data_IF_011504752240
#
_entry.id   IF_011504752240
#
_cell.length_a   1.000
_cell.length_b   1.000
_cell.length_c   1.000
_cell.angle_alpha   90.00
_cell.angle_beta   90.00
_cell.angle_gamma   90.00
#
_symmetry.space_group_name_H-M   'P 1'
#
loop_
_entity.id
_entity.type
_entity.pdbx_description
1 polymer ?
#
# COMPACT_ATOMS: atom_id res chain seq x y z
N UNK A 1 1.77 -23.47 9.18
CA UNK A 1 2.98 -22.80 10.11
C UNK A 1 4.29 -23.06 9.42
N UNK A 2 5.17 -22.21 10.07
CA UNK A 2 6.53 -22.28 9.55
C UNK A 2 7.25 -22.12 11.02
N UNK A 3 8.94 -22.81 10.54
CA UNK A 3 9.88 -22.77 12.15
C UNK A 3 10.70 -22.38 11.20
N UNK A 4 11.63 -21.61 11.31
CA UNK A 4 13.04 -21.51 10.83
C UNK A 4 13.95 -20.89 12.28
N UNK A 5 14.95 -21.69 12.57
CA UNK A 5 15.38 -22.03 13.95
C UNK A 5 14.27 -21.49 15.28
N UNK A 6 14.10 -20.74 16.09
CA UNK A 6 13.14 -20.37 16.96
C UNK A 6 12.07 -19.50 16.61
N UNK A 7 12.21 -18.99 15.46
CA UNK A 7 10.99 -17.72 15.06
C UNK A 7 9.97 -18.77 14.57
N UNK A 8 8.98 -18.89 15.04
CA UNK A 8 7.41 -19.11 14.48
C UNK A 8 6.16 -18.04 13.64
N UNK A 9 6.31 -18.74 12.69
CA UNK A 9 5.21 -17.80 11.44
C UNK A 9 4.03 -19.10 11.35
N UNK A 10 2.94 -17.87 11.61
CA UNK A 10 1.78 -18.39 10.98
C UNK A 10 1.09 -17.56 10.21
N UNK A 11 -0.32 -17.91 9.34
CA UNK A 11 -0.83 -17.41 8.58
C UNK A 11 -2.49 -16.22 9.10
N UNK A 12 -2.60 -15.45 8.73
CA UNK A 12 -3.84 -15.06 9.41
C UNK A 12 -5.31 -16.05 9.12
N UNK A 13 -5.51 -16.47 10.28
CA UNK A 13 -6.87 -17.10 11.09
C UNK A 13 -6.56 -18.64 10.46
N UNK A 14 -4.98 -18.79 10.84
CA UNK A 14 -4.60 -20.38 10.86
C UNK A 14 -4.54 -20.98 9.02
N UNK A 15 -4.52 -20.77 8.30
CA UNK A 15 -4.53 -20.78 6.77
C UNK A 15 -3.35 -21.89 5.92
N UNK A 16 -3.79 -23.07 5.93
CA UNK A 16 -2.49 -23.13 4.70
C UNK A 16 -2.92 -23.32 3.63
N UNK A 17 -1.31 -22.93 3.07
CA UNK A 17 -1.35 -22.24 1.61
C UNK A 17 -1.05 -23.37 0.51
N UNK A 18 0.05 -24.06 1.64
CA UNK A 18 1.06 -25.23 0.43
C UNK A 18 2.40 -24.78 -0.01
N UNK A 19 2.43 -25.17 -0.86
CA UNK A 19 3.58 -24.26 -2.22
C UNK A 19 2.77 -23.27 -3.26
N UNK A 20 3.49 -21.87 -2.90
CA UNK A 20 2.33 -20.85 -3.48
C UNK A 20 3.79 -20.60 -5.14
N UNK A 21 3.12 -19.60 -5.61
CA UNK A 21 4.21 -18.49 -6.02
C UNK A 21 3.98 -17.23 -5.40
N UNK A 22 4.70 -16.15 -5.56
CA UNK A 22 4.52 -14.65 -4.99
C UNK A 22 3.76 -14.50 -5.80
N UNK A 23 2.72 -14.28 -6.56
CA UNK A 23 1.48 -13.88 -6.75
C UNK A 23 0.73 -14.29 -5.97
N UNK A 24 0.69 -15.55 -5.69
CA UNK A 24 -0.38 -16.06 -4.63
C UNK A 24 -0.34 -15.91 -3.91
N UNK A 25 1.00 -15.80 -3.11
CA UNK A 25 1.57 -15.34 -1.97
C UNK A 25 1.28 -13.64 -1.89
N UNK A 26 1.39 -13.07 -2.24
CA UNK A 26 1.08 -11.74 -2.38
C UNK A 26 -0.05 -11.15 -2.02
N UNK A 27 -1.33 -11.48 -3.16
CA UNK A 27 -2.57 -11.44 -3.46
C UNK A 27 -3.02 -12.05 -2.02
N UNK A 28 -2.55 -13.21 -1.50
CA UNK A 28 -3.36 -13.77 -0.36
C UNK A 28 -2.66 -13.20 1.10
N UNK A 29 -1.54 -12.37 0.89
CA UNK A 29 -0.83 -12.11 1.95
C UNK A 29 0.07 -12.95 2.85
N UNK A 30 0.47 -14.63 2.68
CA UNK A 30 0.59 -15.32 2.87
C UNK A 30 2.18 -15.20 4.00
N UNK A 31 1.78 -15.22 5.17
CA UNK A 31 3.21 -15.07 6.23
C UNK A 31 4.22 -15.51 6.09
N UNK A 32 3.76 -17.36 5.98
CA UNK A 32 5.32 -17.80 5.97
C UNK A 32 5.50 -17.78 4.99
N UNK A 33 5.37 -17.51 3.77
CA UNK A 33 6.18 -17.66 2.03
C UNK A 33 7.19 -16.30 2.25
N UNK A 34 6.34 -15.41 3.00
CA UNK A 34 7.16 -13.89 3.22
C UNK A 34 8.07 -14.08 4.24
N UNK A 35 8.26 -14.66 5.33
CA UNK A 35 8.82 -15.08 5.79
C UNK A 35 10.68 -15.77 5.54
N UNK A 36 9.53 -16.81 4.95
CA UNK A 36 11.03 -18.07 4.12
C UNK A 36 11.41 -16.92 3.07
N UNK A 37 11.11 -16.33 2.23
CA UNK A 37 11.60 -15.12 1.39
C UNK A 37 12.81 -14.43 2.03
N UNK A 38 12.54 -13.68 3.13
CA UNK A 38 13.21 -12.94 3.59
C UNK A 38 14.61 -13.34 4.25
N UNK A 39 14.35 -15.03 4.85
CA UNK A 39 15.50 -15.51 5.21
C UNK A 39 16.50 -16.03 4.23
N UNK A 40 15.91 -16.39 3.14
CA UNK A 40 16.19 -16.61 1.68
C UNK A 40 17.03 -15.22 1.26
N UNK A 41 16.80 -14.19 1.49
CA UNK A 41 17.23 -13.12 0.71
C UNK A 41 18.15 -12.31 1.96
N UNK A 42 17.61 -12.41 2.86
CA UNK A 42 18.29 -11.68 4.14
C UNK A 42 17.65 -10.36 4.75
N UNK A 43 17.71 -10.21 5.98
CA UNK A 43 16.93 -9.06 7.03
C UNK A 43 17.81 -7.90 6.60
N UNK A 44 19.24 -7.58 6.50
CA UNK A 44 19.66 -6.68 6.40
C UNK A 44 19.56 -5.97 4.56
N UNK A 45 19.87 -7.06 3.89
CA UNK A 45 20.00 -6.49 2.27
C UNK A 45 18.36 -6.22 2.39
N UNK A 46 17.01 -6.16 2.67
CA UNK A 46 15.76 -6.17 2.31
C UNK A 46 15.87 -4.64 2.89
N UNK A 47 15.95 -4.22 4.22
CA UNK A 47 15.97 -3.03 5.15
C UNK A 47 16.45 -2.37 4.52
N UNK A 48 17.90 -2.40 3.91
CA UNK A 48 18.65 -1.72 2.94
C UNK A 48 18.12 -1.15 1.69
N UNK A 49 17.27 -1.72 1.03
CA UNK A 49 16.57 -2.05 0.04
C UNK A 49 15.05 -0.60 0.65
N UNK A 50 14.30 -1.09 1.37
CA UNK A 50 13.50 -0.51 2.08
C UNK A 50 14.49 1.40 2.32
N UNK A 51 14.60 1.08 2.75
CA UNK A 51 15.60 2.48 3.61
C UNK A 51 15.74 3.36 1.80
N UNK A 52 16.53 2.87 1.02
CA UNK A 52 16.32 3.61 -1.02
C UNK A 52 15.27 3.44 -0.64
N UNK A 53 13.97 3.24 -0.85
CA UNK A 53 12.92 3.62 -1.65
C UNK A 53 12.33 4.55 -0.62
N UNK A 54 12.49 4.60 0.40
CA UNK A 54 12.19 5.92 1.34
C UNK A 54 11.77 5.82 2.88
N UNK A 55 11.88 4.26 3.11
CA UNK A 55 11.69 4.33 4.55
C UNK A 55 12.47 4.88 5.61
N UNK A 56 12.29 6.09 5.88
CA UNK A 56 13.40 6.79 7.04
C UNK A 56 12.71 6.73 8.01
N UNK A 57 11.74 6.11 8.69
CA UNK A 57 11.09 6.65 10.00
C UNK A 57 11.01 5.28 10.51
N UNK A 58 11.43 3.96 10.67
CA UNK A 58 11.80 3.39 11.12
C UNK A 58 13.31 2.92 11.75
N UNK A 59 12.76 2.51 12.84
CA UNK A 59 13.92 2.22 14.02
C UNK A 59 14.44 1.26 14.01
N UNK A 60 14.84 0.62 12.40
CA UNK A 60 15.95 -0.61 12.24
C UNK A 60 17.03 -0.45 12.76
N UNK A 61 17.65 -1.59 13.58
CA UNK A 61 19.05 -1.59 14.18
C UNK A 61 19.48 -3.47 12.97
N UNK A 62 20.82 -3.11 12.68
CA UNK A 62 21.09 -4.23 12.47
C UNK A 62 21.82 -5.52 13.20
N UNK A 63 21.17 -6.43 13.38
CA UNK A 63 21.35 -7.65 14.42
C UNK A 63 20.52 -7.35 15.89
N UNK A 64 19.79 -6.73 15.90
CA UNK A 64 18.65 -6.22 17.03
C UNK A 64 17.77 -7.31 16.05
N UNK A 65 17.15 -6.86 15.08
CA UNK A 65 15.65 -7.21 14.39
C UNK A 65 15.66 -8.23 13.56
N UNK A 66 15.06 -9.27 13.64
CA UNK A 66 14.72 -10.95 12.70
C UNK A 66 13.70 -10.49 11.65
N UNK A 67 13.25 -11.92 11.59
CA UNK A 67 12.52 -12.36 10.25
C UNK A 67 11.06 -11.65 10.63
N UNK A 68 10.43 -11.10 11.71
CA UNK A 68 9.35 -10.66 12.20
C UNK A 68 9.20 -9.56 10.73
N UNK A 69 10.17 -8.50 10.99
CA UNK A 69 10.45 -7.78 9.72
C UNK A 69 9.44 -8.07 8.69
N UNK A 70 9.66 -9.26 8.20
CA UNK A 70 8.69 -9.81 6.84
C UNK A 70 7.05 -9.77 7.03
N UNK A 71 6.61 -9.70 8.57
CA UNK A 71 5.45 -9.53 8.98
C UNK A 71 4.57 -7.95 9.86
N UNK A 72 5.80 -7.19 9.08
CA UNK A 72 5.62 -5.61 9.69
C UNK A 72 5.90 -5.11 10.74
N UNK A 73 6.50 -5.71 11.70
CA UNK A 73 7.16 -5.75 13.09
C UNK A 73 7.64 -4.29 13.72
N UNK A 74 8.06 -3.21 12.45
CA UNK A 74 8.66 -2.32 12.56
C UNK A 74 7.42 -1.51 12.74
N UNK A 75 7.72 -0.23 13.41
CA UNK A 75 7.11 1.28 13.17
C UNK A 75 7.11 2.01 12.00
N UNK A 76 6.19 2.52 11.05
CA UNK A 76 6.59 3.28 9.66
C UNK A 76 6.07 4.46 10.04
N UNK A 77 6.09 6.15 9.20
CA UNK A 77 5.28 6.65 8.76
C UNK A 77 4.27 6.31 7.74
N UNK A 78 2.92 6.41 7.38
CA UNK A 78 2.32 6.83 6.56
C UNK A 78 2.50 7.18 5.56
N UNK A 79 3.61 8.55 4.94
CA UNK A 79 4.29 9.09 4.76
C UNK A 79 5.66 8.35 3.95
N UNK A 80 6.22 7.46 4.60
CA UNK A 80 7.15 6.67 4.23
C UNK A 80 6.90 5.56 3.60
N UNK A 81 5.53 4.98 3.76
CA UNK A 81 4.94 3.65 2.78
C UNK A 81 4.48 4.84 2.04
N UNK A 82 3.78 5.93 1.35
CA UNK A 82 3.34 6.35 -0.07
C UNK A 82 4.66 6.65 -0.51
N UNK A 83 5.64 7.55 -0.01
CA UNK A 83 6.92 7.61 -0.43
C UNK A 83 7.41 6.15 -1.33
N UNK A 84 7.57 5.16 -0.69
CA UNK A 84 8.41 3.68 -1.07
C UNK A 84 7.13 3.12 -2.12
N UNK A 85 5.89 2.82 -2.25
CA UNK A 85 4.82 2.52 -2.90
C UNK A 85 5.26 3.34 -4.18
N UNK A 86 5.24 4.54 -3.97
CA UNK A 86 5.51 6.08 -5.27
C UNK A 86 6.36 5.34 -6.33
N UNK A 87 7.70 4.38 -5.51
CA UNK A 87 9.00 3.99 -6.38
C UNK A 87 8.14 2.76 -7.29
N UNK A 88 7.50 2.22 -7.00
CA UNK A 88 7.08 1.23 -7.52
C UNK A 88 5.72 1.83 -8.79
N UNK A 89 5.02 2.69 -8.57
CA UNK A 89 4.46 3.44 -9.46
C UNK A 89 5.29 4.16 -10.87
N UNK A 90 6.75 4.63 -10.03
CA UNK A 90 7.95 5.55 -10.77
C UNK A 90 8.27 4.32 -11.50
N UNK A 91 8.48 3.48 -11.59
CA UNK A 91 9.26 2.45 -11.98
C UNK A 91 10.61 2.37 -11.71
N UNK A 92 10.37 2.23 -10.19
CA UNK A 92 11.94 2.36 -9.60
C UNK A 92 12.49 3.49 -9.42
N UNK A 93 12.04 4.69 -9.70
CA UNK A 93 12.07 5.91 -9.30
C UNK A 93 11.70 6.95 -7.70
N UNK A 94 13.06 7.09 -7.32
CA UNK A 94 12.42 7.93 -6.19
C UNK A 94 12.47 9.63 -6.35
N UNK A 95 11.61 10.10 -5.73
CA UNK A 95 11.89 11.66 -5.58
C UNK A 95 11.70 11.74 -3.99
N UNK A 96 12.39 12.81 -3.41
CA UNK A 96 11.73 12.94 -2.18
C UNK A 96 10.97 14.15 -1.76
N UNK A 97 9.97 13.33 -0.98
CA UNK A 97 8.52 14.18 -0.84
C UNK A 97 8.76 15.64 0.03
N UNK A 98 8.10 16.28 -0.48
CA UNK A 98 8.06 17.66 -0.09
C UNK A 98 6.79 18.47 -0.23
N UNK A 99 6.24 18.75 0.97
CA UNK A 99 5.09 19.44 1.05
C UNK A 99 5.10 21.58 -0.07
N UNK A 100 6.37 21.54 -0.33
CA UNK A 100 6.61 23.14 -0.58
C UNK A 100 7.08 22.75 -2.32
N UNK A 101 6.25 23.24 -3.04
CA UNK A 101 6.48 23.21 -4.69
C UNK A 101 7.08 24.53 -4.85
N UNK A 102 7.07 25.81 -4.37
CA UNK A 102 7.83 26.91 -4.62
C UNK A 102 7.67 28.25 -3.59
N UNK A 103 8.71 28.45 -3.43
CA UNK A 103 8.74 30.04 -2.35
C UNK A 103 9.40 30.91 -3.10
N UNK A 104 8.16 32.08 -3.36
CA UNK A 104 8.52 33.49 -3.67
C UNK A 104 9.03 34.51 -2.59
N UNK A 105 9.69 35.31 -2.92
CA UNK A 105 9.81 37.00 -2.00
C UNK A 105 8.36 37.74 -2.12
N UNK A 106 8.97 38.72 -1.73
CA UNK A 106 7.63 39.91 -2.00
C UNK A 106 7.40 40.20 -2.93
N UNK A 107 8.79 40.66 -3.52
CA UNK A 107 8.78 41.17 -5.39
C UNK A 107 8.61 40.31 -6.36
N UNK A 108 8.29 38.57 -5.89
CA UNK A 108 8.21 37.73 -6.79
C UNK A 108 9.34 36.82 -7.15
N UNK A 109 10.43 37.48 -6.74
CA UNK A 109 11.44 36.38 -6.85
C UNK A 109 11.34 35.28 -6.19
N UNK A 110 11.95 34.13 -6.95
CA UNK A 110 12.05 32.70 -6.69
C UNK A 110 13.28 32.66 -5.63
N UNK A 111 12.79 32.18 -4.43
CA UNK A 111 13.65 31.47 -2.87
C UNK A 111 13.75 29.79 -2.94
N UNK A 112 13.14 29.21 -3.72
CA UNK A 112 12.88 27.92 -4.25
C UNK A 112 12.14 27.28 -5.36
N UNK A 113 12.47 26.49 -5.51
CA UNK A 113 11.36 25.63 -6.76
C UNK A 113 11.65 24.48 -6.90
N UNK A 114 10.54 23.45 -6.20
CA UNK A 114 10.92 21.66 -6.21
C UNK A 114 9.75 21.55 -7.54
N UNK A 115 9.10 22.01 -7.92
CA UNK A 115 8.06 21.70 -9.35
C UNK A 115 8.87 20.48 -9.95
N UNK A 116 10.49 20.43 -10.00
CA UNK A 116 11.06 19.47 -10.97
C UNK A 116 11.79 18.78 -9.49
N UNK A 117 11.68 17.78 -9.06
CA UNK A 117 12.02 17.21 -8.11
C UNK A 117 13.09 16.32 -9.04
N UNK A 118 14.19 16.24 -8.17
CA UNK A 118 15.86 15.12 -8.50
C UNK A 118 14.92 14.01 -8.33
N UNK A 119 15.27 13.00 -9.39
CA UNK A 119 14.89 11.50 -9.46
C UNK A 119 16.08 10.79 -9.46
N UNK A 120 16.46 9.45 -8.25
CA UNK A 120 16.93 8.64 -8.32
C UNK A 120 16.30 7.37 -8.81
N UNK A 121 16.88 6.67 -9.44
CA UNK A 121 16.43 5.43 -9.43
C UNK A 121 17.14 4.27 -8.40
N UNK A 122 16.08 3.70 -7.67
CA UNK A 122 16.55 2.84 -6.33
C UNK A 122 16.54 1.72 -6.72
N UNK A 123 15.74 1.08 -7.66
CA UNK A 123 14.82 -0.34 -8.03
C UNK A 123 15.02 -0.25 -9.82
N UNK A 124 15.38 -1.59 -10.46
CA UNK A 124 15.47 -1.75 -11.63
C UNK A 124 13.84 -1.44 -12.58
N UNK A 125 13.63 -1.13 -13.13
CA UNK A 125 12.15 -0.67 -13.95
C UNK A 125 11.89 -1.95 -14.11
N UNK A 126 12.57 -3.21 -14.98
CA UNK A 126 11.88 -4.49 -14.87
C UNK A 126 11.19 -4.99 -13.41
N UNK A 127 12.31 -4.94 -12.56
CA UNK A 127 11.26 -5.49 -11.26
C UNK A 127 10.47 -4.69 -10.54
N UNK A 128 10.40 -3.20 -10.86
CA UNK A 128 9.42 -2.26 -10.40
C UNK A 128 7.77 -2.86 -11.35
N UNK A 129 8.06 -3.15 -12.16
CA UNK A 129 6.86 -3.68 -13.39
C UNK A 129 6.22 -4.91 -12.99
N UNK A 130 7.31 -5.82 -12.76
CA UNK A 130 6.62 -7.05 -12.15
C UNK A 130 5.84 -6.76 -10.66
N UNK A 131 7.04 -6.25 -9.79
CA UNK A 131 6.07 -5.74 -8.58
C UNK A 131 4.46 -5.38 -8.45
N UNK A 132 4.63 -4.36 -9.75
CA UNK A 132 3.15 -3.70 -10.44
C UNK A 132 2.37 -4.60 -10.88
N UNK A 133 2.48 -5.72 -11.93
CA UNK A 133 1.41 -6.64 -12.01
C UNK A 133 1.18 -7.71 -11.10
N UNK A 134 1.91 -7.89 -10.13
CA UNK A 134 1.65 -8.99 -9.14
C UNK A 134 0.87 -8.23 -7.83
N UNK A 135 0.87 -7.05 -7.73
CA UNK A 135 0.09 -6.22 -6.32
C UNK A 135 -0.95 -5.50 -7.38
N UNK A 136 -1.17 -5.62 -8.53
CA UNK A 136 -3.10 -5.83 -9.16
C UNK A 136 -3.42 -6.96 -8.83
N UNK A 137 -2.87 -7.94 -8.62
CA UNK A 137 -3.79 -9.11 -7.54
C UNK A 137 -4.48 -9.22 -6.73
N UNK A 138 -3.63 -7.76 -5.99
CA UNK A 138 -4.27 -8.00 -4.61
C UNK A 138 -6.04 -6.85 -4.19
N UNK A 139 -6.24 -6.22 -5.64
CA UNK A 139 -7.29 -5.81 -5.44
C UNK A 139 -8.43 -6.34 -6.73
N UNK A 140 -7.62 -7.63 -7.50
CA UNK A 140 -8.84 -8.41 -8.35
C UNK A 140 -9.45 -9.12 -7.36
N UNK A 141 -10.56 -10.23 -7.60
CA UNK A 141 -11.46 -11.00 -7.22
C UNK A 141 -10.77 -11.90 -6.58
N UNK A 142 -11.07 -12.31 -5.16
CA UNK A 142 -10.21 -13.10 -4.47
C UNK A 142 -9.08 -12.55 -3.41
N UNK A 143 -8.34 -11.52 -4.12
CA UNK A 143 -7.70 -10.83 -3.16
C UNK A 143 -7.82 -10.23 -1.83
N UNK A 144 -7.08 -9.78 -0.87
CA UNK A 144 -6.97 -8.87 0.51
C UNK A 144 -7.84 -7.97 0.18
N UNK A 145 -7.96 -7.42 -0.77
CA UNK A 145 -8.97 -5.78 -1.43
C UNK A 145 -9.52 -6.24 -2.65
N UNK A 146 -10.02 -7.02 -2.95
CA UNK A 146 -10.80 -7.54 -4.07
C UNK A 146 -12.11 -6.74 -4.47
N UNK A 147 -12.95 -6.19 -3.14
CA UNK A 147 -13.60 -4.99 -3.27
C UNK A 147 -13.73 -3.84 -3.39
N UNK A 148 -12.54 -3.24 -3.56
CA UNK A 148 -12.19 -2.30 -3.56
C UNK A 148 -11.19 -1.51 -4.75
N UNK A 149 -11.25 -2.23 -5.88
CA UNK A 149 -11.15 -1.78 -7.17
C UNK A 149 -11.79 -0.30 -7.54
N UNK A 150 -10.91 0.49 -7.91
CA UNK A 150 -11.02 1.89 -8.74
C UNK A 150 -11.17 1.57 -10.21
N UNK A 151 -12.07 2.05 -11.13
CA UNK A 151 -12.20 2.18 -12.57
C UNK A 151 -11.58 2.64 -13.37
N UNK A 152 -10.04 2.07 -12.66
CA UNK A 152 -8.45 2.14 -13.78
C UNK A 152 -7.18 1.05 -13.13
N UNK A 153 -6.75 0.88 -13.93
CA UNK A 153 -5.45 0.02 -13.82
C UNK A 153 -5.10 0.60 -11.74
N UNK A 154 -4.98 -0.26 -11.23
CA UNK A 154 -4.23 0.07 -9.76
C UNK A 154 -3.90 -0.97 -8.98
N UNK A 155 -2.48 -0.78 -8.45
CA UNK A 155 -1.87 -2.01 -7.79
C UNK A 155 -1.97 -1.48 -5.99
N UNK A 156 -1.92 -2.59 -5.12
CA UNK A 156 -1.63 -1.75 -3.91
C UNK A 156 -1.52 -3.16 -3.19
N UNK A 157 -1.23 -3.09 -1.45
CA UNK A 157 -1.06 -4.38 -0.28
C UNK A 157 -1.93 -4.05 0.89
N UNK A 158 -2.44 -4.90 1.61
CA UNK A 158 -3.22 -4.52 3.05
C UNK A 158 -2.04 -5.27 4.08
N UNK A 159 -2.20 -4.35 4.99
CA UNK A 159 -1.62 -4.81 5.95
C UNK A 159 -2.14 -5.03 7.29
N UNK A 160 -2.09 -5.89 8.19
CA UNK A 160 -3.01 -5.83 9.51
C UNK A 160 -2.00 -6.55 10.52
N UNK A 161 -1.66 -5.67 11.67
CA UNK A 161 -1.19 -6.28 12.48
C UNK A 161 -1.95 -7.46 13.32
N UNK A 162 -0.87 -7.63 14.53
CA UNK A 162 -1.88 -9.24 14.97
C UNK A 162 -2.72 -8.52 16.14
N UNK A 163 -3.94 -8.76 16.24
CA UNK A 163 -4.75 -8.29 17.15
C UNK A 163 -5.81 -7.36 16.47
N UNK A 164 -5.68 -7.16 15.19
CA UNK A 164 -6.38 -6.32 14.34
C UNK A 164 -6.10 -4.41 15.06
N UNK A 165 -4.85 -4.58 16.10
CA UNK A 165 -3.88 -2.99 16.52
C UNK A 165 -4.39 -1.75 15.54
N UNK A 166 -3.25 -2.65 14.47
CA UNK A 166 -3.28 -1.57 12.90
C UNK A 166 -3.43 -2.07 11.69
N UNK A 167 -4.38 -1.45 11.20
CA UNK A 167 -4.84 -1.71 9.68
C UNK A 167 -4.02 -0.84 8.28
N UNK A 168 -3.64 -1.37 7.74
CA UNK A 168 -3.16 -0.49 6.56
C UNK A 168 -3.60 -1.12 5.39
N UNK A 169 -3.74 0.37 4.28
CA UNK A 169 -3.88 -0.48 2.82
C UNK A 169 -3.13 1.27 1.86
N UNK A 170 -1.92 0.76 1.63
CA UNK A 170 -1.58 1.38 0.73
C UNK A 170 -1.22 0.95 -0.58
N UNK A 171 -2.11 2.05 -1.68
CA UNK A 171 -2.50 1.73 -2.88
C UNK A 171 -1.68 2.96 -3.63
N UNK A 172 -1.77 2.23 -5.14
CA UNK A 172 -1.06 3.62 -6.51
C UNK A 172 -1.74 3.08 -7.54
N UNK A 173 -2.23 4.22 -8.59
CA UNK A 173 -1.80 4.55 -9.96
C UNK A 173 -0.40 4.85 -10.40
N UNK A 174 0.26 4.90 -11.85
CA UNK A 174 0.96 5.17 -11.91
C UNK A 174 1.15 7.04 -11.51
N UNK A 175 0.44 7.52 -11.13
CA UNK A 175 0.43 9.03 -11.30
C UNK A 175 0.51 9.37 -9.82
N UNK A 176 -0.04 8.39 -8.94
CA UNK A 176 -0.28 8.38 -7.03
C UNK A 176 -0.02 7.73 -6.75
N UNK A 177 0.27 7.63 -5.45
CA UNK A 177 0.91 6.35 -4.51
C UNK A 177 0.03 7.18 -3.47
N UNK A 178 -0.74 6.52 -2.23
CA UNK A 178 -1.22 6.66 -1.13
C UNK A 178 -1.71 5.69 -0.30
N UNK A 179 -1.23 6.06 0.92
CA UNK A 179 -1.01 5.12 2.40
C UNK A 179 -1.96 5.62 3.14
N UNK A 180 -3.01 4.58 3.44
CA UNK A 180 -3.69 4.82 4.93
C UNK A 180 -4.01 3.49 5.73
N UNK A 181 -3.61 4.18 7.12
CA UNK A 181 -3.95 3.96 8.59
C UNK A 181 -4.47 4.02 8.99
N UNK A 182 -4.98 2.88 10.10
CA UNK A 182 -5.84 3.12 10.92
C UNK A 182 -5.82 2.40 12.03
N UNK A 183 -5.98 2.92 13.20
CA UNK A 183 -5.28 2.30 14.48
C UNK A 183 -5.54 3.44 16.10
N UNK A 184 -5.32 3.41 16.79
CA UNK A 184 -5.02 4.23 17.80
C UNK A 184 -3.67 5.09 18.07
N UNK A 185 -3.74 6.54 18.40
CA UNK A 185 -2.59 6.88 18.58
C UNK A 185 -1.95 7.11 19.41
N UNK A 186 -3.17 6.86 20.73
CA UNK A 186 -2.28 7.19 22.50
C UNK A 186 -1.78 5.56 22.59
N UNK A 187 -2.12 4.53 22.19
CA UNK A 187 -2.05 3.04 22.58
C UNK A 187 -2.81 2.00 21.34
N UNK A 188 -1.90 0.99 21.36
CA UNK A 188 -2.10 -0.08 20.38
C UNK A 188 -3.41 -0.66 21.11
N UNK A 189 -4.61 -0.63 20.80
CA UNK A 189 -5.49 -1.47 20.97
C UNK A 189 -6.61 -1.90 19.59
N UNK A 190 -6.74 -3.23 20.23
CA UNK A 190 -7.89 -4.07 18.91
C UNK A 190 -9.00 -3.69 18.18
N UNK A 191 -8.63 -2.85 17.68
CA UNK A 191 -9.62 -2.09 16.28
C UNK A 191 -11.08 -2.88 16.41
N UNK A 192 -12.35 -3.16 17.07
CA UNK A 192 -13.52 -4.19 16.74
C UNK A 192 -14.66 -3.14 16.26
N UNK A 193 -15.20 -3.48 15.54
CA UNK A 193 -17.11 -2.74 15.50
C UNK A 193 -17.19 -1.79 14.83
N UNK A 194 -15.92 -1.12 14.50
CA UNK A 194 -15.88 0.10 14.02
C UNK A 194 -16.80 0.56 12.03
N UNK A 195 -17.21 1.52 12.24
CA UNK A 195 -17.55 2.25 10.96
C UNK A 195 -18.52 1.49 10.62
N UNK A 196 -19.10 0.11 11.15
CA UNK A 196 -20.04 -0.89 10.25
C UNK A 196 -19.48 -2.01 10.00
N UNK A 197 -17.82 -2.13 10.27
CA UNK A 197 -17.21 -3.09 10.02
C UNK A 197 -17.35 -4.28 11.12
N UNK A 198 -18.08 -5.51 11.02
CA UNK A 198 -18.04 -6.51 12.23
C UNK A 198 -17.07 -7.27 12.47
N UNK A 199 -16.48 -7.18 13.52
CA UNK A 199 -14.96 -8.16 13.84
C UNK A 199 -13.99 -7.09 14.07
N UNK A 200 -12.60 -7.62 13.89
CA UNK A 200 -11.73 -6.66 13.67
C UNK A 200 -11.37 -6.10 12.48
N UNK A 201 -10.94 -5.10 12.40
CA UNK A 201 -10.73 -4.34 10.96
C UNK A 201 -9.55 -4.25 10.97
N UNK A 202 -9.06 -5.00 9.46
CA UNK A 202 -8.30 -5.63 8.37
C UNK A 202 -7.88 -4.46 7.46
N UNK A 203 -6.70 -4.27 6.84
CA UNK A 203 -6.73 -3.68 5.87
C UNK A 203 -7.17 -3.87 4.68
N UNK A 204 -7.63 -4.86 4.36
CA UNK A 204 -9.19 -5.22 3.12
C UNK A 204 -10.09 -4.34 3.77
N UNK A 205 -10.46 -3.56 4.90
CA UNK A 205 -11.89 -3.16 5.48
C UNK A 205 -11.98 -1.42 5.03
N UNK A 206 -11.78 -1.09 6.42
CA UNK A 206 -11.86 0.30 6.13
C UNK A 206 -11.00 0.92 5.44
N UNK A 207 -9.47 1.11 5.60
CA UNK A 207 -8.17 1.25 5.40
C UNK A 207 -8.31 1.30 3.52
N UNK A 208 -8.97 0.24 2.77
CA UNK A 208 -8.90 -0.33 1.49
C UNK A 208 -10.01 0.62 0.98
N UNK A 209 -11.42 1.01 1.53
CA UNK A 209 -12.33 1.38 1.36
C UNK A 209 -12.11 3.25 1.33
N UNK A 210 -11.23 3.63 2.63
CA UNK A 210 -10.82 4.78 2.26
C UNK A 210 -10.05 5.26 1.25
N UNK A 211 -9.14 4.29 1.19
CA UNK A 211 -7.88 4.44 -0.21
C UNK A 211 -9.32 4.38 -1.51
N UNK A 212 -9.49 3.82 -1.63
CA UNK A 212 -10.75 3.59 -2.47
C UNK A 212 -11.52 5.08 -3.38
N UNK A 213 -12.53 5.53 -1.77
CA UNK A 213 -13.32 6.90 -2.13
C UNK A 213 -12.12 7.99 -2.61
N UNK A 214 -10.44 7.65 -1.29
CA UNK A 214 -10.02 9.08 -1.68
C UNK A 214 -9.24 9.23 -3.05
N UNK A 215 -8.93 8.00 -4.04
CA UNK A 215 -8.18 7.50 -4.86
C UNK A 215 -9.48 7.94 -6.28
N UNK A 216 -10.44 7.55 -6.68
CA UNK A 216 -11.46 7.55 -6.89
C UNK A 216 -12.19 9.27 -7.12
N UNK A 217 -11.82 10.04 -5.95
CA UNK A 217 -12.28 11.43 -5.99
C UNK A 217 -11.25 12.11 -6.70
N UNK A 218 -9.51 11.80 -5.97
CA UNK A 218 -8.90 12.74 -6.52
C UNK A 218 -7.59 12.19 -7.73
N UNK A 219 -8.53 11.47 -8.44
CA UNK A 219 -8.04 10.96 -9.62
C UNK A 219 -9.30 11.38 -11.07
N UNK A 220 -10.54 11.67 -10.55
CA UNK A 220 -11.79 11.92 -11.51
C UNK A 220 -11.18 12.69 -12.48
N UNK A 221 -10.30 13.85 -12.83
CA UNK A 221 -10.20 14.23 -13.61
C UNK A 221 -8.93 14.81 -14.06
N UNK A 222 -7.79 13.30 -13.77
CA UNK A 222 -6.50 12.86 -14.10
C UNK A 222 -7.15 11.42 -15.21
N UNK A 223 -6.16 11.51 -16.62
CA UNK A 223 -6.29 10.97 -17.88
C UNK A 223 -6.09 9.60 -17.14
N UNK A 224 -6.77 8.27 -17.36
CA UNK A 224 -6.45 6.85 -17.16
C UNK A 224 -5.12 6.87 -17.87
N UNK A 225 -3.99 6.01 -17.01
CA UNK A 225 -2.68 5.38 -17.47
C UNK A 225 -2.45 3.99 -16.70
N UNK A 226 -2.13 3.16 -17.86
CA UNK A 226 -2.00 2.08 -17.79
C UNK A 226 -0.38 1.51 -17.16
N UNK A 227 -0.44 0.51 -16.54
CA UNK A 227 0.79 -0.08 -16.05
C UNK A 227 1.92 -0.68 -17.40
N UNK A 228 3.04 -0.62 -17.00
CA UNK A 228 3.85 -0.91 -18.11
C UNK A 228 3.73 -2.83 -18.09
N UNK A 229 3.49 -3.00 -19.41
CA UNK A 229 3.60 -4.76 -19.40
C UNK A 229 5.05 -5.19 -18.58
N UNK A 230 5.12 -5.76 -17.74
CA UNK A 230 6.44 -6.58 -17.02
C UNK A 230 7.12 -7.51 -18.10
N UNK A 231 8.63 -7.21 -18.95
CA UNK A 231 9.26 -8.21 -19.50
C UNK A 231 9.19 -9.21 -18.45
N UNK A 232 9.35 -10.40 -19.27
CA UNK A 232 9.15 -11.99 -18.77
C UNK A 232 10.71 -11.79 -17.51
N UNK A 233 10.04 -12.65 -16.36
CA UNK A 233 11.52 -12.79 -15.60
C UNK A 233 12.42 -13.80 -15.80
N UNK A 234 13.92 -13.37 -16.14
CA UNK A 234 14.66 -14.32 -16.93
C UNK A 234 14.95 -15.17 -15.46
N UNK A 235 14.85 -16.72 -16.05
CA UNK A 235 15.43 -17.34 -14.60
C UNK A 235 16.81 -16.78 -14.04
N UNK A 236 16.50 -17.49 -12.89
CA UNK A 236 17.97 -16.85 -11.80
C UNK A 236 18.96 -17.79 -12.31
N UNK A 237 18.60 -19.05 -12.32
CA UNK A 237 19.68 -19.89 -13.34
C UNK A 237 20.36 -19.32 -15.01
N UNK A 238 19.24 -18.67 -15.68
CA UNK A 238 20.25 -18.19 -16.60
C UNK A 238 20.81 -17.23 -16.08
N UNK A 239 20.22 -16.19 -15.55
CA UNK A 239 21.38 -15.25 -14.83
C UNK A 239 22.85 -15.43 -14.05
N UNK A 240 22.55 -16.61 -13.66
CA UNK A 240 23.57 -17.01 -12.79
C UNK A 240 24.89 -17.64 -13.78
N UNK A 241 24.18 -18.44 -14.70
CA UNK A 241 25.03 -19.10 -16.16
C UNK A 241 25.25 -18.17 -17.24
N UNK A 242 24.98 -16.56 -17.05
CA UNK A 242 25.26 -15.62 -17.71
C UNK A 242 26.31 -14.56 -17.33
N UNK A 243 26.57 -14.85 -15.63
CA UNK A 243 27.36 -13.75 -15.19
C UNK A 243 28.33 -15.41 -15.21
N UNK A 244 28.48 -16.44 -14.76
CA UNK A 244 29.51 -17.47 -15.29
C UNK A 244 30.04 -17.44 -16.43
N UNK A 245 29.23 -17.47 -17.29
CA UNK A 245 30.14 -17.01 -18.61
C UNK A 245 30.59 -15.77 -19.45
N UNK A 246 30.06 -14.77 -18.18
CA UNK A 246 30.72 -13.50 -18.80
C UNK A 246 32.27 -12.84 -18.16
N UNK A 247 33.26 -13.72 -18.53
CA UNK A 247 34.83 -12.89 -18.52
C UNK A 247 34.85 -11.72 -20.30
N UNK A 248 33.28 -11.21 -20.58
CA UNK A 248 33.36 -10.29 -21.70
C UNK A 248 33.29 -9.01 -21.16
N UNK A 249 33.86 -8.17 -22.26
CA UNK A 249 33.82 -6.18 -22.08
C UNK A 249 32.11 -6.04 -22.28
N UNK A 250 31.84 -5.24 -21.08
CA UNK A 250 30.96 -4.55 -21.16
C UNK A 250 30.71 -3.02 -22.62
N UNK A 251 31.53 -3.01 -23.36
CA UNK A 251 31.50 -2.03 -23.65
C UNK A 251 30.87 -1.78 -25.55
N UNK A 252 29.89 -2.88 -25.01
CA UNK A 252 29.18 -3.28 -26.43
C UNK A 252 27.65 -3.69 -26.06
N UNK A 253 26.98 -2.54 -25.59
CA UNK A 253 25.36 -3.14 -25.58
C UNK A 253 25.04 -2.07 -26.56
N UNK A 254 24.52 -3.07 -27.92
CA UNK A 254 23.80 -2.55 -28.85
C UNK A 254 22.40 -2.39 -28.21
N UNK A 255 21.84 -1.04 -28.19
CA UNK A 255 20.76 -0.74 -28.17
C UNK A 255 19.76 -2.24 -28.98
N UNK A 256 18.64 -1.79 -28.31
CA UNK A 256 17.47 -2.63 -29.77
C UNK A 256 17.08 -1.57 -30.27
N UNK A 257 17.51 -1.55 -32.07
CA UNK A 257 16.75 -0.59 -32.23
C UNK A 257 15.47 -0.72 -32.94
N UNK A 258 14.29 -0.36 -32.50
CA UNK A 258 12.98 -0.35 -33.08
C UNK A 258 11.37 -0.35 -32.19
N UNK A 259 12.15 -0.12 -30.64
CA UNK A 259 10.86 0.34 -30.19
C UNK A 259 11.21 1.73 -30.12
N UNK A 260 9.56 2.24 -30.53
CA UNK A 260 9.37 3.60 -30.44
C UNK A 260 8.31 3.73 -29.29
N UNK A 261 9.41 4.83 -28.02
CA UNK A 261 9.11 4.79 -26.78
C UNK A 261 7.27 5.42 -26.93
N UNK A 262 6.40 4.57 -26.10
CA UNK A 262 5.26 5.02 -26.01
C UNK A 262 5.25 6.74 -25.47
N UNK A 263 4.45 7.09 -26.11
CA UNK A 263 4.11 8.63 -25.92
C UNK A 263 3.61 8.66 -24.74
N UNK A 264 3.82 9.36 -23.74
CA UNK A 264 4.42 9.40 -22.00
C UNK A 264 3.74 10.96 -22.16
N UNK A 265 2.35 11.28 -21.69
CA UNK A 265 1.76 12.59 -21.23
C UNK A 265 2.76 12.93 -20.47
N UNK A 266 3.93 13.84 -20.90
CA UNK A 266 4.90 14.55 -20.23
C UNK A 266 4.12 15.47 -18.67
N UNK A 267 3.09 15.93 -18.77
CA UNK A 267 2.46 16.69 -17.31
C UNK A 267 1.05 16.01 -17.38
N UNK A 268 0.84 15.28 -16.44
CA UNK A 268 -0.89 15.07 -16.07
C UNK A 268 -1.16 16.34 -15.18
N UNK A 269 -2.11 16.07 -15.42
CA UNK A 269 -2.33 17.24 -14.24
C UNK A 269 -2.63 16.56 -13.07
N UNK A 270 -1.67 17.51 -11.51
CA UNK A 270 -1.78 17.02 -10.45
C UNK A 270 -2.86 16.24 -10.11
N UNK A 271 -2.59 15.25 -9.66
CA UNK A 271 -4.16 15.14 -8.63
C UNK A 271 -4.65 16.11 -7.54
N UNK A 272 -5.69 16.46 -8.04
CA UNK A 272 -6.20 17.46 -6.68
C UNK A 272 -7.56 17.14 -5.92
N UNK A 273 -7.48 16.85 -4.49
CA UNK A 273 -8.62 17.01 -3.53
C UNK A 273 -8.75 18.11 -2.74
N UNK A 274 -9.94 18.73 -2.39
CA UNK A 274 -9.48 19.65 -0.94
C UNK A 274 -9.30 18.87 0.17
N UNK A 275 -8.30 18.99 0.63
CA UNK A 275 -7.87 18.20 2.04
C UNK A 275 -9.15 18.21 2.86
N UNK A 276 -9.49 17.15 3.54
CA UNK A 276 -10.76 17.28 4.52
C UNK A 276 -10.05 18.34 5.67
N UNK A 277 -10.88 19.02 6.06
CA UNK A 277 -10.54 19.39 7.32
C UNK A 277 -10.29 18.71 8.36
N UNK A 278 -9.03 18.86 8.25
CA UNK A 278 -8.07 18.38 9.64
C UNK A 278 -8.97 18.69 10.79
N UNK A 279 -9.92 17.87 11.70
CA UNK A 279 -10.20 17.87 12.90
C UNK A 279 -9.27 17.59 13.70
N UNK A 280 -8.62 18.31 14.36
CA UNK A 280 -8.08 18.36 15.45
C UNK A 280 -8.62 17.77 16.94
N UNK A 281 -8.82 17.16 17.33
CA UNK A 281 -9.95 16.19 18.94
C UNK A 281 -8.50 17.16 19.72
N UNK A 282 -8.84 18.42 19.74
CA UNK A 282 -8.56 19.26 20.83
C UNK A 282 -8.77 18.32 22.04
N UNK A 283 -7.90 18.12 22.97
CA UNK A 283 -8.09 17.01 23.75
C UNK A 283 -9.07 17.78 25.13
N UNK A 284 -10.10 17.24 25.39
CA UNK A 284 -10.98 17.85 26.51
C UNK A 284 -10.76 18.55 27.59
N UNK A 285 -10.57 19.61 27.58
CA UNK A 285 -10.03 20.67 29.01
C UNK A 285 -11.63 19.98 30.06
N UNK A 286 -10.82 19.76 31.29
CA UNK A 286 -11.31 18.89 32.25
C UNK A 286 -12.02 20.97 32.78
N UNK A 287 -12.78 20.32 32.56
CA UNK A 287 -13.88 21.81 33.13
C UNK A 287 -15.71 20.88 33.60
N UNK A 288 -15.52 21.75 34.72
CA UNK A 288 -16.81 20.77 35.67
C UNK A 288 -18.43 21.05 35.12
N UNK A 289 -19.13 19.22 35.38
CA UNK A 289 -20.41 19.23 35.44
C UNK A 289 -21.25 20.73 36.03
N UNK A 290 -21.90 21.04 34.66
CA UNK A 290 -23.26 21.40 34.17
C UNK A 290 -24.33 20.31 33.35
N UNK A 291 -25.61 20.06 34.16
CA UNK A 291 -26.90 19.42 33.08
C UNK A 291 -27.42 20.48 32.21
N UNK A 292 -27.58 19.78 31.02
CA UNK A 292 -28.40 20.72 30.27
C UNK A 292 -28.70 19.84 28.99
N UNK A 293 -29.96 19.03 28.96
CA UNK A 293 -30.67 18.65 27.27
C UNK A 293 -30.13 19.49 26.20
N UNK A 294 -30.02 18.84 24.90
CA UNK A 294 -30.78 19.34 23.77
C UNK A 294 -30.63 17.95 22.55
N UNK A 295 -31.28 17.72 22.04
CA UNK A 295 -30.99 16.92 20.75
C UNK A 295 -29.85 17.55 19.53
N UNK A 296 -29.27 17.89 18.59
CA UNK A 296 -29.10 17.49 16.94
C UNK A 296 -27.90 17.03 16.82
N UNK A 297 -27.85 16.03 16.25
CA UNK A 297 -26.15 16.03 15.81
C UNK A 297 -26.12 14.68 14.86
N UNK A 298 -26.35 14.56 13.39
CA UNK A 298 -25.84 13.98 12.75
C UNK A 298 -24.12 13.95 12.31
N UNK A 299 -23.69 12.47 12.58
CA UNK A 299 -22.37 12.40 12.54
C UNK A 299 -21.69 12.21 11.36
N UNK A 300 -20.65 13.46 11.20
CA UNK A 300 -19.47 12.51 10.08
C UNK A 300 -19.23 11.93 9.43
N UNK A 301 -19.39 10.47 10.33
CA UNK A 301 -19.39 9.29 9.71
C UNK A 301 -20.22 8.61 8.82
N UNK A 302 -21.55 9.17 9.52
CA UNK A 302 -23.16 8.88 8.88
C UNK A 302 -23.23 9.39 7.23
N UNK A 303 -22.30 10.38 6.85
CA UNK A 303 -22.14 11.08 5.45
C UNK A 303 -21.01 10.00 4.74
N UNK A 304 -20.61 9.64 5.58
CA UNK A 304 -19.27 8.90 4.73
C UNK A 304 -19.73 7.44 4.07
N UNK A 305 -20.03 7.23 5.30
CA UNK A 305 -20.90 5.36 5.14
C UNK A 305 -22.45 5.31 5.20
N UNK A 306 -23.38 5.56 4.09
CA UNK A 306 -24.84 5.27 4.40
C UNK A 306 -25.13 4.03 4.52
N UNK A 307 -25.99 3.56 5.42
CA UNK A 307 -26.45 2.56 5.80
C UNK A 307 -27.18 2.01 4.71
N UNK A 308 -26.83 1.04 4.26
CA UNK A 308 -27.54 -0.17 3.43
C UNK A 308 -29.07 -0.55 3.81
N UNK A 309 -30.00 0.57 3.88
CA UNK A 309 -31.34 -0.33 4.38
C UNK A 309 -31.71 -1.88 3.34
N UNK A 310 -32.25 -3.09 3.88
CA UNK A 310 -31.89 -4.29 3.62
C UNK A 310 -33.39 -4.14 3.06
N UNK A 311 -33.25 -3.56 1.57
CA UNK A 311 -34.38 -3.99 1.05
C UNK A 311 -34.15 -5.25 -0.34
N UNK A 312 -33.56 -6.22 -0.11
CA UNK A 312 -33.61 -7.02 -0.98
C UNK A 312 -33.68 -9.25 -0.24
N UNK A 313 -34.64 -8.36 0.84
CA UNK A 313 -34.51 -10.46 1.38
C UNK A 313 -35.39 -11.02 0.18
N UNK A 314 -34.46 -12.01 -0.64
CA UNK A 314 -35.84 -13.41 -1.29
C UNK A 314 -36.77 -14.36 0.05
N UNK A 315 -37.89 -14.22 -0.20
CA UNK A 315 -38.79 -15.43 0.63
C UNK A 315 -38.41 -16.83 0.65
N UNK A 316 -38.08 -16.42 2.22
CA UNK A 316 -37.88 -17.94 3.20
C UNK A 316 -38.94 -18.90 2.57
N UNK A 317 -38.64 -19.91 2.05
CA UNK A 317 -38.82 -21.54 1.98
C UNK A 317 -39.39 -22.41 3.03
N UNK A 318 -40.69 -21.87 3.73
CA UNK A 318 -41.05 -22.69 4.82
C UNK A 318 -41.41 -23.90 4.63
N UNK A 319 -40.44 -25.05 5.51
CA UNK A 319 -40.72 -26.24 5.72
C UNK A 319 -42.12 -26.96 5.87
N UNK A 320 -42.65 -27.59 5.17
CA UNK A 320 -43.69 -28.14 5.47
C UNK A 320 -43.88 -29.48 5.46
N UNK A 321 -44.21 -29.83 6.81
CA UNK A 321 -44.43 -31.32 7.25
C UNK A 321 -45.92 -31.98 7.07
N UNK A 322 -45.64 -33.37 7.07
CA UNK A 322 -46.91 -34.28 6.73
C UNK A 322 -47.14 -34.28 5.45
N UNK A 323 -47.92 -35.33 4.64
CA UNK A 323 -47.91 -36.97 5.04
C UNK A 323 -46.76 -37.50 4.57
#
# INVERSE_FOLDING_TARGET
PLTIDDYKAQNYGGSSYGEVDLRTATTKSVNTAFVALMNDVGVSETMALAKRMGISTSDYQEGTHGLSIALGSLDVSPLDMASAFGVFAARGERAEATPVVRVLDADGNVLEDNAEPERQRVLEEITADNVNEIMQGVLEAGGTAGDNGIDRPAAGKTGTAQENKDAWFVGYTPTLSTSVWMGYSDAPREMRNIGGVRGGITGGSLPAATWESFMTAALADVPVTDFTEPAPITDLADILRRRSRSGFDTRRLMEPQGTEPGVYVEELPAPAVNAPTATTTTAPEEDEREEGDDDEGGSLLDSLFPRQDDENKPPSRGRRAGD
#
